data_IF_960771152701
#
_entry.id   IF_960771152701
#
_cell.length_a   1.000
_cell.length_b   1.000
_cell.length_c   1.000
_cell.angle_alpha   90.00
_cell.angle_beta   90.00
_cell.angle_gamma   90.00
#
_symmetry.space_group_name_H-M   'P 1'
#
loop_
_entity.id
_entity.type
_entity.pdbx_description
1 polymer ?
#
# COMPACT_ATOMS: atom_id res chain seq x y z
N UNK A 1 -27.55 4.45 -20.29
CA UNK A 1 -29.20 4.38 -19.94
C UNK A 1 -29.85 3.44 -20.87
N UNK A 2 -29.55 2.74 -22.02
CA UNK A 2 -29.93 1.30 -22.43
C UNK A 2 -28.89 0.22 -22.88
N UNK A 3 -28.29 -0.11 -21.93
CA UNK A 3 -27.06 -1.05 -22.38
C UNK A 3 -27.18 -2.03 -20.81
N UNK A 4 -27.48 -1.07 -19.72
CA UNK A 4 -27.43 -1.72 -18.24
C UNK A 4 -28.51 -2.31 -17.68
N UNK A 5 -29.25 -2.82 -18.49
CA UNK A 5 -30.85 -3.68 -18.43
C UNK A 5 -31.44 -5.23 -19.34
N UNK A 6 -29.95 -5.79 -19.06
CA UNK A 6 -30.01 -7.06 -20.18
C UNK A 6 -29.36 -8.14 -19.02
N UNK A 7 -28.53 -7.91 -17.87
CA UNK A 7 -27.32 -8.75 -17.22
C UNK A 7 -28.02 -8.70 -15.46
N UNK A 8 -28.42 -7.89 -14.81
CA UNK A 8 -28.22 -7.88 -13.46
C UNK A 8 -27.12 -7.49 -12.90
N UNK A 9 -26.04 -7.33 -13.89
CA UNK A 9 -24.32 -7.30 -13.34
C UNK A 9 -23.70 -5.71 -13.01
N UNK A 10 -23.11 -6.04 -12.25
CA UNK A 10 -22.25 -4.42 -11.46
C UNK A 10 -21.44 -4.01 -13.00
N UNK A 11 -21.45 -2.84 -13.49
CA UNK A 11 -20.65 -2.42 -14.83
C UNK A 11 -19.18 -2.39 -14.10
N UNK A 12 -18.17 -2.87 -13.64
CA UNK A 12 -17.21 -2.63 -13.02
C UNK A 12 -16.50 -1.94 -13.37
N UNK A 13 -15.83 -1.87 -14.81
CA UNK A 13 -15.22 -1.25 -16.22
C UNK A 13 -15.72 0.28 -15.90
N UNK A 14 -16.96 0.31 -16.45
CA UNK A 14 -17.66 1.72 -15.62
C UNK A 14 -17.14 2.56 -14.69
N UNK A 15 -17.26 1.58 -13.56
CA UNK A 15 -17.08 2.42 -12.34
C UNK A 15 -15.10 2.67 -12.19
N UNK A 16 -14.24 1.63 -12.42
CA UNK A 16 -13.21 1.90 -12.53
C UNK A 16 -12.60 3.05 -13.21
N UNK A 17 -13.02 2.98 -14.35
CA UNK A 17 -12.58 4.14 -15.50
C UNK A 17 -13.19 5.67 -14.87
N UNK A 18 -14.34 5.43 -14.51
CA UNK A 18 -15.10 6.90 -13.77
C UNK A 18 -13.86 6.95 -12.18
N UNK A 19 -13.49 6.67 -11.25
CA UNK A 19 -13.18 6.66 -10.09
C UNK A 19 -11.45 7.42 -10.33
N UNK A 20 -11.11 6.30 -11.37
CA UNK A 20 -9.76 6.92 -11.85
C UNK A 20 -9.40 8.08 -12.23
N UNK A 21 -10.38 9.04 -12.40
CA UNK A 21 -9.85 10.69 -12.90
C UNK A 21 -10.18 11.47 -11.59
N UNK A 22 -9.94 10.72 -10.55
CA UNK A 22 -10.59 11.67 -9.11
C UNK A 22 -9.06 10.94 -8.40
N UNK A 23 -8.87 12.44 -7.33
CA UNK A 23 -8.38 11.81 -6.14
C UNK A 23 -8.40 11.15 -4.82
N UNK A 24 -8.14 10.48 -3.88
CA UNK A 24 -8.55 9.68 -3.28
C UNK A 24 -9.84 10.28 -2.28
N UNK A 25 -9.42 11.29 -1.75
CA UNK A 25 -10.48 12.18 -1.19
C UNK A 25 -11.88 12.70 -2.22
N UNK A 26 -11.64 12.92 -3.24
CA UNK A 26 -12.83 13.07 -4.19
C UNK A 26 -13.51 11.79 -4.34
N UNK A 27 -12.65 10.72 -4.31
CA UNK A 27 -13.59 9.40 -4.69
C UNK A 27 -14.23 8.99 -3.38
N UNK A 28 -13.71 8.83 -2.54
CA UNK A 28 -14.14 8.80 -0.80
C UNK A 28 -15.54 9.20 -0.70
N UNK A 29 -15.48 10.92 -1.33
CA UNK A 29 -16.47 11.61 -1.06
C UNK A 29 -17.88 11.59 -2.15
N UNK A 30 -17.18 11.09 -3.13
CA UNK A 30 -18.22 10.51 -4.12
C UNK A 30 -19.34 9.56 -3.35
N UNK A 31 -18.30 8.66 -2.88
CA UNK A 31 -18.51 7.35 -2.63
C UNK A 31 -19.63 7.24 -1.40
N UNK A 32 -19.16 8.09 -0.38
CA UNK A 32 -20.45 8.19 0.82
C UNK A 32 -21.54 8.99 0.42
N UNK A 33 -21.66 10.16 -0.73
CA UNK A 33 -22.71 10.36 -1.04
C UNK A 33 -23.57 9.30 -2.08
N UNK A 34 -23.06 8.92 -2.76
CA UNK A 34 -23.75 7.89 -3.18
C UNK A 34 -24.26 6.48 -2.76
N UNK A 35 -23.78 6.29 -1.29
CA UNK A 35 -24.07 5.51 -0.63
C UNK A 35 -25.19 5.87 0.18
N UNK A 36 -25.31 6.98 0.80
CA UNK A 36 -26.18 8.10 1.71
C UNK A 36 -27.25 8.20 0.89
N UNK A 37 -27.22 8.67 -0.87
CA UNK A 37 -28.54 8.85 -1.50
C UNK A 37 -29.10 7.24 -2.06
N UNK A 38 -28.59 6.24 -1.64
CA UNK A 38 -29.36 5.02 -2.37
C UNK A 38 -29.29 4.35 -1.12
N UNK A 39 -29.08 4.10 -0.21
CA UNK A 39 -28.76 3.47 0.93
C UNK A 39 -28.13 1.82 0.65
N UNK A 40 -27.18 1.95 -0.07
CA UNK A 40 -26.30 0.61 -0.32
C UNK A 40 -24.71 1.05 -0.31
N UNK A 41 -24.08 0.04 0.60
CA UNK A 41 -22.45 0.44 0.29
C UNK A 41 -21.77 -0.40 -1.20
N UNK A 42 -21.49 0.37 -1.77
CA UNK A 42 -20.68 0.23 -3.08
C UNK A 42 -19.37 -1.01 -2.77
N UNK A 43 -18.81 -1.14 -1.51
CA UNK A 43 -18.31 -2.07 -1.39
C UNK A 43 -18.83 -3.68 -1.18
N UNK A 44 -20.03 -3.41 -0.39
CA UNK A 44 -20.91 -4.86 -0.42
C UNK A 44 -20.98 -5.79 -1.97
N UNK A 45 -21.28 -4.10 -3.16
CA UNK A 45 -22.16 -4.61 -4.17
C UNK A 45 -20.80 -5.21 -4.82
N UNK A 46 -19.68 -4.90 -4.59
CA UNK A 46 -18.36 -5.38 -5.28
C UNK A 46 -17.79 -6.69 -5.14
N UNK A 47 -18.10 -6.98 -3.43
CA UNK A 47 -17.95 -7.65 -2.76
C UNK A 47 -18.80 -9.11 -3.50
N UNK A 48 -19.98 -8.71 -3.70
CA UNK A 48 -20.82 -10.05 -4.31
C UNK A 48 -20.48 -10.23 -5.65
N UNK A 49 -19.45 -9.23 -6.61
CA UNK A 49 -18.71 -10.12 -7.64
C UNK A 49 -17.97 -11.14 -7.46
N UNK A 50 -17.95 -11.63 -8.10
CA UNK A 50 -16.47 -12.75 -8.67
C UNK A 50 -15.20 -12.13 -8.48
N UNK A 51 -14.05 -12.66 -7.66
CA UNK A 51 -13.06 -12.24 -7.27
C UNK A 51 -11.98 -11.96 -8.59
N UNK A 52 -11.70 -10.65 -8.79
CA UNK A 52 -10.82 -11.02 -9.93
C UNK A 52 -9.88 -9.36 -9.71
N UNK A 53 -8.81 -9.30 -10.71
CA UNK A 53 -8.06 -8.39 -10.32
C UNK A 53 -8.77 -6.79 -10.92
N UNK A 54 -9.89 -7.23 -11.85
CA UNK A 54 -10.51 -5.99 -12.06
C UNK A 54 -11.39 -5.23 -10.78
N UNK A 55 -12.01 -6.10 -10.26
CA UNK A 55 -13.01 -5.85 -8.66
C UNK A 55 -11.86 -5.46 -7.75
N UNK A 56 -10.83 -6.33 -7.42
CA UNK A 56 -9.37 -5.41 -6.44
C UNK A 56 -9.41 -4.19 -6.74
N UNK A 57 -8.91 -3.86 -7.88
CA UNK A 57 -8.39 -2.46 -8.52
C UNK A 57 -9.23 -1.91 -7.74
N UNK A 58 -11.35 -1.87 -8.37
CA UNK A 58 -12.16 -1.25 -8.16
C UNK A 58 -12.25 -0.56 -6.59
N UNK A 59 -12.41 -1.82 -5.55
CA UNK A 59 -12.10 -1.57 -4.78
C UNK A 59 -10.74 -1.28 -3.72
N UNK A 60 -9.85 -0.96 -3.95
CA UNK A 60 -8.36 0.21 -3.49
C UNK A 60 -9.04 1.45 -4.11
N UNK A 61 -9.65 1.87 -5.17
CA UNK A 61 -10.24 3.31 -5.34
C UNK A 61 -11.26 3.35 -4.63
N UNK A 62 -11.87 3.15 -4.01
CA UNK A 62 -13.62 3.09 -2.90
C UNK A 62 -12.91 3.02 -1.52
N UNK A 63 -11.90 2.39 -1.38
CA UNK A 63 -11.71 2.55 0.33
C UNK A 63 -10.67 3.24 0.67
N UNK A 64 -10.63 3.70 2.29
CA UNK A 64 -9.70 4.33 2.60
C UNK A 64 -8.40 3.45 2.66
N UNK A 65 -6.93 3.87 2.62
CA UNK A 65 -5.79 3.77 2.62
C UNK A 65 -5.86 1.91 3.93
N UNK A 66 -6.22 2.59 5.15
CA UNK A 66 -6.06 1.76 6.26
C UNK A 66 -7.32 0.45 6.08
N UNK A 67 -8.38 0.65 5.78
CA UNK A 67 -8.51 -0.26 4.77
C UNK A 67 -8.59 -1.59 4.15
N UNK A 68 -7.85 -0.53 2.89
CA UNK A 68 -7.47 -1.59 1.66
C UNK A 68 -6.52 -2.40 2.61
N UNK A 69 -5.54 -2.17 3.41
CA UNK A 69 -4.27 -2.79 3.71
C UNK A 69 -4.87 -3.51 4.61
N UNK A 70 -6.18 -3.35 5.73
CA UNK A 70 -6.64 -4.54 6.58
C UNK A 70 -7.36 -5.81 5.87
N UNK A 71 -7.75 -5.48 4.85
CA UNK A 71 -8.07 -6.62 3.52
C UNK A 71 -7.08 -7.32 3.05
N UNK A 72 -6.44 -6.34 1.99
CA UNK A 72 -5.10 -7.10 2.00
C UNK A 72 -4.60 -7.98 2.41
N UNK A 73 -4.35 -7.91 4.38
CA UNK A 73 -3.33 -8.44 5.57
C UNK A 73 -4.20 -9.71 5.45
N UNK A 74 -5.88 -9.47 5.91
CA UNK A 74 -6.53 -11.05 5.90
C UNK A 74 -6.33 -11.32 4.68
N UNK A 75 -6.60 -11.16 3.49
CA UNK A 75 -6.69 -12.14 2.25
C UNK A 75 -4.77 -12.66 2.56
N UNK A 76 -3.50 -11.64 2.42
CA UNK A 76 -2.89 -12.49 2.78
C UNK A 76 -2.29 -13.79 3.87
N UNK A 77 -3.29 -13.16 4.84
CA UNK A 77 -2.84 -14.49 6.25
C UNK A 77 -3.60 -15.48 5.84
N UNK A 78 -4.81 -15.16 5.44
CA UNK A 78 -5.47 -16.62 5.06
C UNK A 78 -5.47 -17.28 4.03
N UNK A 79 -4.62 -16.72 2.80
CA UNK A 79 -3.80 -17.67 1.70
C UNK A 79 -3.00 -18.76 2.54
N UNK A 80 -3.36 -19.74 1.30
CA UNK A 80 -2.29 -21.15 1.36
C UNK A 80 -0.91 -20.71 1.08
N UNK A 81 -0.88 -19.50 0.03
CA UNK A 81 0.68 -19.54 -0.53
C UNK A 81 1.57 -18.87 0.86
N UNK A 82 2.19 -19.29 1.43
CA UNK A 82 2.37 -18.84 2.44
C UNK A 82 4.05 -18.11 2.02
N UNK A 83 4.38 -18.50 0.54
CA UNK A 83 5.14 -17.25 0.25
C UNK A 83 5.63 -16.07 -0.34
N UNK A 84 4.11 -15.53 0.32
CA UNK A 84 3.68 -14.26 0.07
C UNK A 84 3.20 -13.49 1.41
N UNK A 85 3.81 -14.51 2.80
CA UNK A 85 3.05 -14.20 3.94
C UNK A 85 4.17 -12.94 4.22
N UNK A 86 5.40 -12.60 3.90
CA UNK A 86 6.46 -11.54 4.58
C UNK A 86 5.80 -10.51 3.76
N UNK A 87 4.71 -10.14 2.88
CA UNK A 87 4.02 -8.89 2.19
C UNK A 87 3.45 -8.49 3.53
N UNK A 88 2.89 -9.28 4.79
CA UNK A 88 2.32 -8.68 5.84
C UNK A 88 3.37 -8.02 6.77
N UNK A 89 4.35 -7.85 7.04
CA UNK A 89 5.81 -7.53 7.18
C UNK A 89 5.40 -5.77 6.31
N UNK A 90 5.48 -6.18 4.73
CA UNK A 90 5.77 -4.72 3.93
C UNK A 90 4.59 -3.95 4.53
N UNK A 91 2.80 -4.29 4.77
CA UNK A 91 1.85 -3.79 5.11
C UNK A 91 2.25 -2.84 5.84
N UNK A 92 2.49 -3.66 7.06
CA UNK A 92 2.86 -3.17 8.47
C UNK A 92 4.08 -1.80 8.44
N UNK A 93 4.77 -2.05 7.89
CA UNK A 93 5.78 -1.03 7.73
C UNK A 93 5.39 0.31 6.92
N UNK A 94 3.85 0.16 6.42
CA UNK A 94 3.63 1.35 5.83
C UNK A 94 2.88 2.20 6.84
N UNK A 95 2.57 1.25 8.22
CA UNK A 95 1.70 2.20 8.91
C UNK A 95 2.63 2.68 10.22
N UNK A 96 2.21 4.14 10.28
CA UNK A 96 2.29 4.93 11.96
C UNK A 96 1.78 4.58 12.74
N UNK A 97 2.06 4.88 14.09
CA UNK A 97 1.01 4.05 14.98
C UNK A 97 -0.34 4.73 14.57
N UNK A 98 -0.84 5.60 14.74
CA UNK A 98 -1.68 5.89 14.33
C UNK A 98 -2.64 5.71 12.60
N UNK A 99 -2.00 5.34 12.48
CA UNK A 99 -2.76 4.39 10.72
C UNK A 99 -3.09 2.92 11.24
N UNK A 100 -1.93 2.48 11.95
CA UNK A 100 -1.94 1.07 12.37
C UNK A 100 -3.18 1.24 13.56
N UNK A 101 -3.65 2.16 14.16
CA UNK A 101 -4.70 2.17 15.12
C UNK A 101 -5.78 1.83 14.21
N UNK A 102 -5.99 2.24 13.45
CA UNK A 102 -7.13 2.85 12.41
C UNK A 102 -7.37 1.35 11.62
N UNK A 103 -6.20 0.84 11.20
CA UNK A 103 -5.83 -0.23 10.51
C UNK A 103 -6.37 -1.49 11.22
N UNK A 104 -5.93 -1.53 12.39
CA UNK A 104 -7.36 -2.42 13.36
C UNK A 104 -8.03 -2.35 13.37
N UNK A 105 -8.57 -0.84 13.89
CA UNK A 105 -10.14 -0.47 13.66
C UNK A 105 -10.75 -1.36 12.68
N UNK A 106 -10.65 -1.08 11.49
CA UNK A 106 -11.09 -1.41 10.08
C UNK A 106 -11.12 -3.04 10.40
N UNK A 107 -9.72 -3.67 10.71
CA UNK A 107 -10.17 -5.11 10.42
C UNK A 107 -10.94 -5.65 11.77
N UNK A 108 -11.00 -5.31 12.99
CA UNK A 108 -12.54 -6.02 13.69
C UNK A 108 -13.58 -5.51 13.03
N UNK A 109 -13.63 -4.35 12.79
CA UNK A 109 -15.38 -3.91 12.19
C UNK A 109 -15.56 -5.32 11.33
N UNK A 110 -14.46 -5.55 10.17
CA UNK A 110 -14.70 -5.64 9.25
C UNK A 110 -15.04 -7.36 9.50
N UNK A 111 -13.47 -7.96 10.21
CA UNK A 111 -13.97 -9.42 10.33
C UNK A 111 -14.30 -10.31 11.76
N UNK A 112 -14.69 -8.92 12.49
CA UNK A 112 -15.27 -9.42 14.12
C UNK A 112 -14.34 -10.25 14.97
N UNK A 113 -13.08 -9.49 14.32
CA UNK A 113 -12.43 -10.37 15.84
C UNK A 113 -10.99 -9.24 15.85
N UNK A 114 -10.20 -9.15 16.15
CA UNK A 114 -8.39 -8.61 16.05
C UNK A 114 -7.57 -9.32 15.67
N UNK A 115 -7.29 -8.76 15.34
CA UNK A 115 -5.48 -8.95 14.11
C UNK A 115 -4.80 -10.01 14.87
N UNK A 116 -4.62 -9.54 16.04
CA UNK A 116 -3.50 -10.25 16.48
C UNK A 116 -4.18 -11.69 16.87
N UNK A 117 -5.35 -11.79 17.36
CA UNK A 117 -6.52 -13.21 17.42
C UNK A 117 -6.48 -13.94 16.20
N UNK A 118 -6.18 -13.04 14.85
CA UNK A 118 -6.25 -13.80 13.57
C UNK A 118 -5.05 -14.33 14.00
N UNK A 119 -3.74 -13.41 13.46
CA UNK A 119 -2.56 -14.01 13.24
C UNK A 119 -2.17 -15.22 14.34
N UNK A 120 -2.31 -15.75 16.04
CA UNK A 120 -2.50 -16.30 16.60
C UNK A 120 -3.19 -17.51 15.94
N UNK A 121 -4.59 -17.50 15.52
CA UNK A 121 -5.32 -18.67 14.91
C UNK A 121 -4.39 -18.93 13.37
N UNK A 122 -4.18 -18.68 12.64
CA UNK A 122 -3.56 -18.71 11.65
C UNK A 122 -2.21 -19.44 11.52
N UNK A 123 -1.57 -18.27 12.30
CA UNK A 123 -0.15 -18.78 12.71
C UNK A 123 0.20 -19.34 13.60
N UNK A 124 -0.51 -21.05 14.27
CA UNK A 124 -0.33 -21.75 15.38
C UNK A 124 0.87 -21.78 15.91
N UNK A 125 2.09 -22.21 14.81
CA UNK A 125 3.30 -22.30 15.71
C UNK A 125 3.91 -21.16 16.59
N UNK A 126 4.44 -21.33 17.61
CA UNK A 126 5.43 -19.89 17.86
C UNK A 126 6.45 -20.21 17.67
N UNK A 127 6.50 -19.37 16.19
CA UNK A 127 7.81 -18.52 15.40
C UNK A 127 8.24 -17.28 16.07
N UNK A 128 9.37 -17.10 15.33
CA UNK A 128 9.74 -15.91 15.24
C UNK A 128 9.13 -14.87 14.54
N UNK A 129 8.50 -15.27 13.40
CA UNK A 129 8.03 -14.47 12.33
C UNK A 129 6.36 -13.84 12.79
N UNK A 130 5.63 -15.40 13.40
CA UNK A 130 4.56 -14.57 14.25
C UNK A 130 4.84 -14.06 14.91
N UNK A 131 5.54 -13.84 16.24
CA UNK A 131 6.30 -13.00 17.24
C UNK A 131 6.94 -11.45 16.85
N UNK A 132 7.16 -11.29 15.86
CA UNK A 132 7.47 -10.46 14.99
C UNK A 132 6.01 -9.69 14.58
N UNK A 133 5.64 -10.33 13.91
CA UNK A 133 4.03 -9.73 13.60
C UNK A 133 3.25 -9.34 14.87
N UNK A 134 3.30 -9.68 15.62
CA UNK A 134 2.42 -9.18 16.98
C UNK A 134 3.27 -8.32 17.68
N UNK A 135 4.75 -8.13 17.84
CA UNK A 135 5.41 -7.26 17.70
C UNK A 135 5.30 -5.77 17.51
N UNK A 136 5.02 -5.89 16.05
CA UNK A 136 4.84 -4.78 15.15
C UNK A 136 3.15 -3.99 14.99
N UNK A 137 2.71 -5.45 15.57
CA UNK A 137 0.91 -4.61 15.77
C UNK A 137 0.39 -4.50 17.27
N UNK A 138 1.72 -4.16 17.58
CA UNK A 138 1.36 -3.16 18.88
C UNK A 138 1.53 -1.67 19.21
N UNK A 139 1.97 -1.60 18.08
CA UNK A 139 2.00 0.26 17.75
C UNK A 139 2.78 0.91 18.36
N UNK A 140 4.30 0.52 18.96
CA UNK A 140 4.83 1.13 19.61
C UNK A 140 6.10 1.91 19.24
N UNK A 141 6.20 1.83 17.55
CA UNK A 141 7.47 2.19 17.22
C UNK A 141 7.81 3.59 17.54
N UNK A 142 8.86 4.00 18.22
CA UNK A 142 9.20 5.65 18.20
C UNK A 142 9.29 6.15 16.40
N UNK A 143 8.68 7.29 16.44
CA UNK A 143 8.58 8.37 15.11
C UNK A 143 9.69 9.66 14.83
N UNK A 144 10.57 9.43 15.87
CA UNK A 144 11.09 10.39 15.93
C UNK A 144 12.01 10.46 14.62
N UNK A 145 12.34 11.73 14.45
CA UNK A 145 12.53 11.77 12.82
C UNK A 145 14.28 12.07 12.79
N UNK A 146 14.90 12.70 14.26
CA UNK A 146 16.24 12.71 14.56
C UNK A 146 17.16 11.10 15.12
N UNK A 147 17.92 10.67 15.09
CA UNK A 147 18.51 9.67 15.57
C UNK A 147 20.03 9.97 16.45
N UNK A 148 20.44 9.22 16.94
CA UNK A 148 21.19 9.50 18.21
C UNK A 148 22.29 8.42 17.80
N UNK A 149 23.63 8.64 17.49
CA UNK A 149 24.57 8.11 17.34
C UNK A 149 25.11 7.00 18.34
N UNK A 150 25.21 7.89 19.91
CA UNK A 150 25.40 6.86 21.58
C UNK A 150 24.18 6.18 21.47
N UNK A 151 23.40 6.09 21.23
CA UNK A 151 22.42 5.15 21.68
C UNK A 151 22.87 3.80 20.48
N UNK A 152 22.54 4.79 18.94
CA UNK A 152 23.15 3.43 18.13
C UNK A 152 24.26 3.08 18.01
N UNK A 153 25.36 3.21 18.88
CA UNK A 153 26.70 2.70 19.06
C UNK A 153 26.30 1.53 20.20
N UNK A 154 25.47 1.86 21.12
CA UNK A 154 25.32 0.79 22.61
C UNK A 154 24.16 0.09 21.89
N UNK A 155 23.14 0.04 20.95
CA UNK A 155 22.08 -0.75 20.35
C UNK A 155 23.08 -1.80 19.38
N UNK A 156 23.77 -1.51 18.56
CA UNK A 156 24.43 -2.33 17.71
C UNK A 156 25.46 -3.08 18.24
N UNK A 157 25.88 -2.73 18.99
CA UNK A 157 27.00 -3.62 20.00
C UNK A 157 26.06 -5.23 20.22
N UNK A 158 24.41 -4.55 21.00
CA UNK A 158 23.71 -5.02 21.77
C UNK A 158 23.01 -6.33 20.22
N UNK A 159 23.25 -6.33 19.30
CA UNK A 159 22.42 -6.40 18.02
C UNK A 159 23.61 -7.56 17.67
N UNK A 160 25.04 -7.42 17.87
CA UNK A 160 26.09 -8.34 17.52
C UNK A 160 26.25 -9.09 18.97
N UNK A 161 25.72 -9.01 20.01
CA UNK A 161 25.85 -9.88 20.80
C UNK A 161 24.61 -10.80 21.04
N UNK A 162 23.35 -10.48 20.41
CA UNK A 162 22.25 -10.99 20.29
C UNK A 162 22.05 -11.99 19.44
N UNK A 163 23.27 -11.98 18.08
CA UNK A 163 23.59 -13.10 17.10
C UNK A 163 24.72 -13.01 17.26
N UNK A 164 25.53 -13.13 15.98
CA UNK A 164 27.07 -13.56 15.80
C UNK A 164 27.84 -13.71 16.48
N UNK A 165 27.91 -12.77 17.48
CA UNK A 165 28.54 -12.25 18.86
C UNK A 165 28.92 -13.45 20.07
N UNK A 166 27.60 -14.22 20.13
CA UNK A 166 27.46 -15.48 20.80
C UNK A 166 26.83 -16.32 20.18
N UNK A 167 27.52 -17.73 20.64
CA UNK A 167 26.59 -18.65 19.95
C UNK A 167 24.86 -18.81 20.38
N UNK A 168 24.55 -18.57 19.22
CA UNK A 168 22.74 -18.92 19.43
C UNK A 168 22.50 -17.60 18.78
N UNK A 169 20.95 -17.65 18.70
CA UNK A 169 20.26 -16.16 17.99
C UNK A 169 19.05 -15.96 19.15
N UNK A 170 19.86 -14.71 19.87
CA UNK A 170 18.31 -13.54 20.92
C UNK A 170 17.31 -13.22 19.87
N UNK A 171 16.83 -13.96 19.17
CA UNK A 171 15.40 -13.26 18.35
C UNK A 171 15.19 -12.24 18.96
N UNK A 172 14.61 -12.05 20.30
CA UNK A 172 13.83 -11.39 20.63
C UNK A 172 14.35 -9.95 21.27
N UNK A 173 15.77 -9.55 21.45
CA UNK A 173 16.73 -8.69 21.00
C UNK A 173 16.54 -8.09 19.90
N UNK A 174 16.21 -8.78 18.42
CA UNK A 174 16.35 -8.23 17.29
C UNK A 174 14.72 -7.78 16.89
N UNK A 175 13.84 -8.46 17.47
CA UNK A 175 12.43 -8.35 17.18
C UNK A 175 12.54 -7.09 18.16
N UNK A 176 12.63 -6.87 19.40
CA UNK A 176 12.31 -5.58 20.16
C UNK A 176 13.22 -4.47 19.61
N UNK A 177 14.35 -4.54 19.09
CA UNK A 177 15.11 -3.36 18.21
C UNK A 177 14.48 -3.26 17.07
N UNK A 178 14.08 -3.72 15.98
CA UNK A 178 13.67 -3.69 14.78
C UNK A 178 11.98 -2.93 14.90
N UNK A 179 11.29 -3.65 15.98
CA UNK A 179 9.88 -3.25 15.74
C UNK A 179 9.55 -1.69 16.84
N UNK A 180 10.48 -1.43 17.42
CA UNK A 180 10.47 -0.34 18.81
C UNK A 180 11.27 0.78 17.98
N UNK A 181 12.41 0.70 17.52
CA UNK A 181 13.65 2.07 16.99
C UNK A 181 12.40 2.58 16.01
N UNK A 182 13.00 4.36 15.79
CA UNK A 182 12.40 4.58 14.92
C UNK A 182 13.18 4.19 13.52
N UNK A 183 12.58 4.28 12.30
CA UNK A 183 13.47 4.02 11.11
C UNK A 183 14.69 4.91 11.04
N UNK A 184 14.95 6.02 11.29
CA UNK A 184 15.73 7.11 11.56
C UNK A 184 17.20 6.57 12.42
N UNK A 185 16.77 6.29 13.71
CA UNK A 185 17.72 5.50 14.52
C UNK A 185 17.92 3.98 13.91
N UNK A 186 17.22 3.15 13.60
CA UNK A 186 17.48 2.05 12.68
C UNK A 186 18.81 1.74 11.56
N UNK A 187 18.62 3.01 10.97
CA UNK A 187 19.34 3.48 9.83
C UNK A 187 20.88 3.75 10.31
N UNK A 188 20.73 4.59 11.48
CA UNK A 188 22.28 4.84 12.38
C UNK A 188 22.74 4.06 12.91
N UNK A 189 21.82 2.32 13.31
CA UNK A 189 22.02 1.48 14.08
C UNK A 189 23.41 0.65 12.93
N UNK A 190 22.35 0.60 11.69
CA UNK A 190 23.27 -0.61 10.72
C UNK A 190 24.75 0.33 10.16
N UNK A 191 24.38 1.55 10.14
CA UNK A 191 25.97 2.12 9.54
C UNK A 191 27.04 1.68 10.85
N UNK A 192 26.58 2.36 11.99
CA UNK A 192 27.48 2.04 13.24
C UNK A 192 28.12 0.49 13.49
N UNK A 193 26.67 -0.35 13.06
CA UNK A 193 26.69 -2.18 13.31
C UNK A 193 28.35 -2.43 12.13
N UNK A 194 28.00 -2.20 10.90
CA UNK A 194 28.59 -2.22 9.28
C UNK A 194 29.97 -1.66 9.89
N UNK A 195 30.33 -0.14 10.48
CA UNK A 195 31.13 0.33 10.61
C UNK A 195 31.78 -0.48 11.78
N UNK A 196 31.45 -0.81 12.46
CA UNK A 196 32.49 -1.57 14.10
C UNK A 196 32.38 -3.08 13.41
N UNK A 197 31.44 -3.86 12.68
CA UNK A 197 31.57 -5.30 12.95
C UNK A 197 32.17 -5.43 11.19
N UNK A 198 32.42 -4.90 10.27
CA UNK A 198 32.61 -5.17 9.02
C UNK A 198 32.33 -5.51 8.21
N UNK A 199 30.69 -5.74 8.43
CA UNK A 199 29.48 -6.22 7.25
C UNK A 199 28.23 -5.67 8.17
N UNK A 200 27.56 -6.11 6.76
CA UNK A 200 25.82 -4.68 6.40
C UNK A 200 25.73 -6.35 7.81
N UNK A 201 24.09 -5.19 8.50
CA UNK A 201 23.23 -6.26 9.01
C UNK A 201 22.26 -7.46 8.51
N UNK A 202 22.30 -7.22 7.36
CA UNK A 202 21.90 -8.33 6.25
C UNK A 202 23.01 -9.97 6.41
N UNK A 203 23.65 -9.96 6.92
CA UNK A 203 24.54 -10.87 6.82
C UNK A 203 24.68 -11.74 7.94
N UNK A 204 24.23 -11.51 9.40
CA UNK A 204 24.01 -12.11 10.44
C UNK A 204 22.68 -12.06 9.84
N UNK A 205 21.26 -11.84 9.75
CA UNK A 205 20.31 -12.26 9.57
C UNK A 205 20.38 -13.17 8.59
N UNK A 206 20.69 -13.50 7.48
CA UNK A 206 20.58 -14.30 6.80
C UNK A 206 21.35 -15.91 7.27
N UNK A 207 22.32 -15.49 8.04
CA UNK A 207 23.06 -16.78 8.60
C UNK A 207 22.44 -17.16 9.90
N UNK A 208 21.68 -16.15 10.92
CA UNK A 208 21.40 -16.78 12.03
C UNK A 208 20.48 -17.19 12.02
N UNK A 209 19.57 -16.63 11.07
CA UNK A 209 17.92 -17.14 11.27
C UNK A 209 17.81 -18.37 10.64
N UNK A 210 16.89 -19.45 10.82
CA UNK A 210 16.49 -20.52 9.94
C UNK A 210 15.87 -20.71 9.20
N UNK A 211 14.55 -19.92 9.24
CA UNK A 211 13.63 -19.98 8.54
C UNK A 211 13.40 -18.83 7.37
N UNK A 212 13.34 -19.26 6.28
CA UNK A 212 13.33 -17.82 5.18
C UNK A 212 11.95 -16.78 4.90
N UNK A 213 10.87 -16.99 5.36
CA UNK A 213 10.42 -16.09 5.84
C UNK A 213 10.41 -15.01 7.10
N UNK A 214 11.72 -15.97 8.55
CA UNK A 214 12.09 -14.79 8.65
C UNK A 214 13.09 -13.65 8.31
N UNK A 215 13.95 -14.45 7.34
CA UNK A 215 15.06 -13.75 7.24
C UNK A 215 14.59 -12.76 6.19
N UNK A 216 13.61 -13.02 5.18
CA UNK A 216 12.47 -12.49 4.49
C UNK A 216 12.11 -11.03 5.60
N UNK A 217 11.68 -11.22 5.78
CA UNK A 217 10.98 -10.30 7.05
C UNK A 217 11.55 -9.26 7.74
N UNK A 218 12.95 -9.83 8.70
CA UNK A 218 13.73 -8.49 8.88
C UNK A 218 14.41 -8.28 7.62
N UNK A 219 14.77 -8.46 6.46
CA UNK A 219 15.48 -7.94 5.45
C UNK A 219 14.51 -6.74 4.87
N UNK A 220 13.45 -7.05 4.88
CA UNK A 220 12.28 -5.79 4.59
C UNK A 220 12.02 -4.74 5.68
N UNK A 221 12.03 -5.36 6.28
CA UNK A 221 12.52 -4.08 7.33
C UNK A 221 14.01 -3.52 7.21
N UNK A 222 15.13 -4.14 7.03
CA UNK A 222 16.53 -3.06 6.32
C UNK A 222 16.07 -2.35 5.29
N UNK A 223 15.91 -3.08 4.08
CA UNK A 223 15.63 -2.39 3.28
C UNK A 223 14.83 -0.93 3.14
N UNK A 224 13.45 -1.37 4.26
CA UNK A 224 12.50 -0.08 3.81
C UNK A 224 13.31 0.85 4.71
N UNK A 225 14.01 0.67 5.79
CA UNK A 225 15.20 1.28 6.75
C UNK A 225 16.22 2.34 6.18
N UNK A 226 15.94 1.89 4.81
CA UNK A 226 17.35 2.43 4.32
C UNK A 226 16.73 2.98 2.91
N UNK A 227 15.72 2.56 2.20
CA UNK A 227 15.15 3.31 1.23
C UNK A 227 13.76 2.89 0.94
N UNK A 228 12.40 3.22 1.22
CA UNK A 228 11.51 3.08 1.08
C UNK A 228 11.21 2.90 -0.10
N UNK A 229 11.47 3.89 -0.54
CA UNK A 229 10.96 4.09 -2.50
C UNK A 229 11.77 3.34 -3.61
N UNK A 230 13.35 2.53 -2.50
CA UNK A 230 13.84 1.62 -3.43
C UNK A 230 13.33 0.38 -2.83
N UNK A 231 13.35 0.37 -2.16
CA UNK A 231 11.99 -1.13 -1.50
C UNK A 231 10.71 -1.43 -2.40
N UNK A 232 9.85 -0.46 -2.59
CA UNK A 232 8.88 -0.48 -3.08
C UNK A 232 9.35 -0.71 -4.48
N UNK A 233 10.13 -0.16 -5.22
CA UNK A 233 10.55 -0.40 -6.50
C UNK A 233 10.68 -1.83 -6.74
N UNK A 234 11.33 -2.27 -6.02
CA UNK A 234 11.92 -3.89 -6.23
C UNK A 234 10.62 -4.34 -6.12
N UNK A 235 9.73 -4.29 -5.33
CA UNK A 235 8.46 -5.10 -5.07
C UNK A 235 7.76 -5.09 -6.41
N UNK A 236 7.66 -3.67 -6.92
CA UNK A 236 6.69 -3.22 -7.94
C UNK A 236 7.47 -4.35 -9.02
N UNK A 237 8.90 -4.37 -9.35
CA UNK A 237 9.57 -5.10 -10.66
C UNK A 237 9.36 -6.44 -10.63
N UNK A 238 9.71 -6.98 -9.15
CA UNK A 238 9.40 -8.41 -8.65
C UNK A 238 7.88 -8.92 -9.59
N UNK A 239 6.81 -8.25 -8.57
CA UNK A 239 5.48 -8.36 -9.25
C UNK A 239 4.83 -8.01 -10.93
N UNK A 240 5.86 -7.49 -11.44
CA UNK A 240 5.61 -7.07 -12.86
C UNK A 240 6.53 -8.52 -13.93
N UNK A 241 7.09 -9.19 -12.72
CA UNK A 241 8.06 -10.16 -13.34
C UNK A 241 7.61 -11.57 -13.21
N UNK A 242 6.24 -11.18 -12.37
CA UNK A 242 5.85 -12.85 -12.12
C UNK A 242 4.91 -13.37 -13.23
N UNK A 243 4.79 -14.41 -13.15
CA UNK A 243 4.11 -15.30 -14.23
C UNK A 243 3.04 -16.35 -13.84
N UNK A 244 1.57 -16.10 -13.36
CA UNK A 244 1.03 -14.68 -13.75
C UNK A 244 1.45 -13.39 -12.97
N UNK A 245 0.97 -12.49 -13.07
CA UNK A 245 1.67 -10.91 -12.38
C UNK A 245 0.89 -11.25 -11.14
N UNK A 246 1.74 -10.81 -10.29
CA UNK A 246 1.31 -10.44 -9.15
C UNK A 246 0.37 -9.26 -8.88
N UNK A 247 -0.81 -8.72 -9.58
CA UNK A 247 -1.77 -7.78 -9.40
C UNK A 247 -2.10 -7.24 -7.86
N UNK A 248 -1.98 -7.89 -6.99
CA UNK A 248 -2.24 -7.71 -5.22
C UNK A 248 -0.92 -7.16 -4.89
N UNK A 249 -0.10 -7.45 -5.42
CA UNK A 249 1.05 -5.89 -5.01
C UNK A 249 1.05 -5.10 -5.67
N UNK A 250 0.72 -4.89 -6.51
CA UNK A 250 0.27 -3.99 -7.58
C UNK A 250 -0.29 -3.13 -7.18
N UNK A 251 -1.64 -3.42 -7.15
CA UNK A 251 -2.61 -2.87 -6.49
C UNK A 251 -2.45 -2.19 -5.40
N UNK A 252 -1.93 -2.61 -4.23
CA UNK A 252 -1.62 -2.59 -2.69
C UNK A 252 -0.48 -1.27 -3.23
N UNK A 253 0.48 -1.48 -3.57
CA UNK A 253 1.52 -0.24 -3.62
C UNK A 253 1.15 0.76 -4.91
N UNK A 254 0.65 0.65 -6.32
CA UNK A 254 0.38 1.71 -7.17
C UNK A 254 -0.84 2.58 -6.59
N UNK A 255 -2.30 1.76 -5.92
CA UNK A 255 -3.35 2.10 -5.48
C UNK A 255 -3.01 3.38 -4.34
N UNK A 256 -2.63 2.13 -3.32
CA UNK A 256 -2.33 3.04 -2.05
C UNK A 256 -1.18 3.62 -2.06
N UNK A 257 -0.25 3.87 -2.82
CA UNK A 257 0.70 5.36 -2.44
C UNK A 257 0.45 6.13 -3.60
N UNK A 258 -0.59 6.09 -4.34
CA UNK A 258 -0.91 6.94 -5.19
C UNK A 258 -0.42 8.29 -5.11
N UNK A 259 -0.75 8.88 -4.13
CA UNK A 259 -1.13 10.12 -3.49
C UNK A 259 -0.23 10.61 -2.35
N UNK A 260 0.89 9.53 -2.31
CA UNK A 260 2.00 9.57 -1.14
C UNK A 260 3.38 9.49 -1.44
N UNK A 261 3.91 8.29 -2.00
CA UNK A 261 5.21 8.29 -2.07
C UNK A 261 5.55 7.49 -3.71
N UNK A 262 4.33 7.07 -4.37
CA UNK A 262 4.58 6.39 -5.45
C UNK A 262 5.23 7.13 -6.70
N UNK A 263 5.42 8.42 -6.80
CA UNK A 263 6.07 9.27 -7.35
C UNK A 263 7.80 9.15 -7.44
N UNK A 264 8.24 8.91 -5.94
CA UNK A 264 9.75 8.30 -5.39
C UNK A 264 9.89 6.86 -5.64
N UNK A 265 9.05 5.93 -5.42
CA UNK A 265 9.08 4.88 -5.94
C UNK A 265 9.31 4.76 -7.04
N UNK A 266 8.67 5.37 -8.49
CA UNK A 266 8.83 5.42 -9.75
C UNK A 266 10.53 5.87 -10.35
N UNK A 267 10.28 7.01 -9.31
CA UNK A 267 12.04 7.35 -9.93
C UNK A 267 13.11 6.82 -9.45
N UNK A 268 12.75 6.26 -8.05
CA UNK A 268 14.00 4.86 -7.81
C UNK A 268 13.96 3.52 -8.79
N UNK A 269 12.41 3.12 -9.30
CA UNK A 269 12.36 2.23 -10.30
C UNK A 269 13.44 1.94 -11.43
N UNK A 270 13.27 3.55 -11.89
CA UNK A 270 14.04 3.84 -13.21
C UNK A 270 15.93 3.91 -13.06
N UNK A 271 16.49 4.48 -11.52
CA UNK A 271 17.54 4.12 -10.94
C UNK A 271 18.19 2.50 -11.09
N UNK A 272 17.35 1.90 -10.46
CA UNK A 272 17.61 0.25 -10.28
C UNK A 272 17.70 -0.39 -11.49
N UNK A 273 16.55 -0.45 -12.12
CA UNK A 273 16.42 -1.20 -13.28
C UNK A 273 16.37 -0.55 -14.92
N UNK A 274 16.89 0.60 -15.16
CA UNK A 274 17.30 1.40 -16.05
C UNK A 274 16.15 1.59 -17.17
N UNK A 275 14.80 1.10 -17.12
CA UNK A 275 13.43 1.16 -17.30
C UNK A 275 12.49 1.71 -16.35
N UNK A 276 11.69 2.95 -16.86
CA UNK A 276 10.69 3.73 -16.30
C UNK A 276 9.50 1.95 -15.91
N UNK A 277 9.24 2.85 -14.85
CA UNK A 277 8.08 1.37 -14.10
C UNK A 277 6.95 1.57 -15.09
N UNK A 278 6.34 2.98 -15.51
CA UNK A 278 5.26 3.04 -16.45
C UNK A 278 6.03 2.07 -18.36
N UNK A 279 7.25 2.18 -18.72
CA UNK A 279 7.53 1.32 -19.86
C UNK A 279 7.16 -0.10 -19.27
N UNK A 280 7.87 -0.83 -17.93
CA UNK A 280 7.40 -2.42 -17.65
C UNK A 280 5.97 -2.49 -17.79
N UNK A 281 5.27 -1.44 -17.35
CA UNK A 281 3.82 -1.81 -16.88
C UNK A 281 3.00 -2.02 -18.29
N UNK A 282 4.03 -1.13 -19.15
CA UNK A 282 3.61 -1.16 -20.66
C UNK A 282 3.64 -2.13 -21.55
N UNK A 283 5.11 -2.93 -21.06
CA UNK A 283 5.29 -3.96 -21.91
C UNK A 283 5.02 -5.42 -21.13
N UNK A 284 4.45 -5.21 -19.97
CA UNK A 284 4.31 -7.02 -19.04
C UNK A 284 2.77 -6.70 -18.88
N UNK A 285 2.05 -6.08 -18.63
CA UNK A 285 1.10 -6.05 -18.04
C UNK A 285 -0.05 -6.20 -19.36
N UNK A 286 -0.96 -6.90 -18.87
CA UNK A 286 -1.95 -7.49 -20.06
C UNK A 286 -2.78 -6.35 -20.30
N UNK A 287 -3.48 -6.05 -22.02
CA UNK A 287 -4.09 -4.99 -22.22
C UNK A 287 -6.00 -5.34 -21.42
N UNK A 288 -6.16 -3.67 -21.25
CA UNK A 288 -7.83 -3.75 -20.65
C UNK A 288 -6.93 -2.48 -19.58
N UNK A 289 -8.55 -2.49 -18.41
CA UNK A 289 -8.67 -1.77 -18.18
C UNK A 289 -8.07 -1.17 -16.40
N UNK A 290 -7.37 -2.24 -16.50
CA UNK A 290 -6.45 -2.69 -15.03
C UNK A 290 -4.98 -1.68 -15.74
N UNK A 291 -4.64 -2.18 -16.52
CA UNK A 291 -3.63 -1.83 -17.22
C UNK A 291 -3.43 -0.12 -18.01
N UNK A 292 -4.51 0.48 -18.09
CA UNK A 292 -4.99 1.90 -18.29
C UNK A 292 -4.97 2.45 -16.78
N UNK A 293 -5.34 1.58 -15.95
CA UNK A 293 -5.51 2.54 -14.12
C UNK A 293 -4.40 2.46 -13.85
N UNK A 294 -3.08 1.52 -13.77
CA UNK A 294 -1.97 1.39 -13.43
C UNK A 294 -1.01 2.21 -14.05
N UNK A 295 -1.17 2.69 -15.41
CA UNK A 295 -0.69 3.38 -16.08
C UNK A 295 -0.78 5.36 -15.43
N UNK A 296 -2.42 5.04 -15.39
CA UNK A 296 -3.25 6.59 -15.13
C UNK A 296 -2.16 6.97 -13.63
N UNK A 297 -2.11 6.12 -12.59
CA UNK A 297 -1.80 6.14 -11.49
C UNK A 297 -0.21 6.86 -11.29
N UNK A 298 0.65 6.20 -12.21
CA UNK A 298 2.04 5.91 -12.43
C UNK A 298 2.48 7.18 -13.05
N UNK A 299 2.10 8.09 -14.24
CA UNK A 299 1.95 9.07 -14.70
C UNK A 299 1.25 10.26 -14.43
N UNK A 300 0.03 10.37 -13.45
CA UNK A 300 -0.61 11.81 -12.76
C UNK A 300 0.51 11.87 -12.04
N UNK A 301 1.03 10.96 -11.17
CA UNK A 301 1.89 11.64 -10.05
C UNK A 301 3.13 12.54 -10.44
N UNK A 302 3.27 12.82 -12.13
CA UNK A 302 4.21 13.81 -12.04
C UNK A 302 3.35 15.18 -12.56
N UNK A 303 1.92 15.17 -12.05
CA UNK A 303 1.14 16.46 -12.43
C UNK A 303 0.85 17.37 -11.53
N UNK A 304 1.28 16.72 -10.56
CA UNK A 304 1.20 17.76 -9.02
C UNK A 304 2.33 18.69 -9.11
N UNK A 305 3.69 18.59 -9.50
CA UNK A 305 4.40 19.69 -9.83
C UNK A 305 4.48 20.61 -10.73
N UNK A 306 3.47 20.63 -11.39
CA UNK A 306 2.83 22.03 -12.79
C UNK A 306 1.73 22.93 -12.08
N UNK A 307 1.14 22.24 -11.39
CA UNK A 307 -0.07 23.43 -10.79
C UNK A 307 0.92 24.22 -9.48
N UNK A 308 2.22 24.17 -8.73
CA UNK A 308 2.87 25.08 -7.93
C UNK A 308 4.01 26.22 -8.68
N UNK A 309 4.22 26.47 -9.66
CA UNK A 309 4.68 26.89 -10.42
C UNK A 309 4.05 28.43 -10.82
N UNK A 310 2.98 28.62 -10.87
CA UNK A 310 2.26 29.34 -11.65
C UNK A 310 0.95 29.70 -10.61
N UNK A 311 1.07 30.79 -9.48
CA UNK A 311 0.44 31.68 -9.12
C UNK A 311 1.37 32.58 -8.79
N UNK A 312 1.33 33.87 -9.19
CA UNK A 312 1.79 35.12 -9.23
C UNK A 312 2.41 36.05 -9.74
N UNK A 313 1.01 36.56 -10.13
CA UNK A 313 0.48 38.30 -10.33
C UNK A 313 -0.71 38.29 -10.98
N UNK A 314 -1.77 38.97 -10.30
CA UNK A 314 -2.12 40.55 -10.81
C UNK A 314 -2.95 40.49 -12.04
N UNK A 315 -4.56 41.17 -11.12
CA UNK A 315 -5.61 41.86 -11.74
C UNK A 315 -7.07 41.14 -11.75
N UNK A 316 -7.76 41.70 -10.97
CA UNK A 316 -10.01 41.92 -12.05
C UNK A 316 -9.46 43.45 -12.48
N UNK A 317 -10.84 43.32 -13.10
CA UNK A 317 -11.49 42.63 -14.27
C UNK A 317 -12.41 43.67 -15.04
N UNK A 318 -12.94 43.33 -16.21
CA UNK A 318 -14.27 43.49 -15.96
C UNK A 318 -15.90 43.20 -16.23
N UNK A 319 -16.74 43.72 -15.78
CA UNK A 319 -18.09 43.46 -16.15
C UNK A 319 -18.52 42.98 -17.35
N UNK A 320 -19.28 41.91 -18.16
CA UNK A 320 -20.07 41.87 -19.21
C UNK A 320 -20.50 40.57 -19.56
N UNK A 321 -22.27 40.86 -18.98
CA UNK A 321 -22.52 39.84 -19.36
C UNK A 321 -23.17 38.96 -20.86
N UNK A 322 -22.88 38.21 -21.08
CA UNK A 322 -23.43 37.63 -22.32
C UNK A 322 -24.39 35.94 -22.06
N UNK A 323 -25.47 35.93 -22.31
CA UNK A 323 -25.93 34.58 -22.13
C UNK A 323 -25.58 33.68 -22.97
N UNK A 324 -24.94 32.16 -22.66
CA UNK A 324 -24.38 31.15 -23.98
C UNK A 324 -24.83 29.77 -22.82
N UNK A 325 -25.64 28.92 -23.76
CA UNK A 325 -26.30 27.37 -22.85
C UNK A 325 -25.34 26.91 -22.04
N UNK A 326 -25.95 26.36 -21.14
CA UNK A 326 -25.58 25.30 -20.44
C UNK A 326 -25.48 24.17 -21.31
N UNK A 327 -23.65 24.06 -21.53
CA UNK A 327 -23.41 22.61 -21.77
C UNK A 327 -23.36 21.65 -20.53
N UNK A 328 -23.80 20.57 -20.33
CA UNK A 328 -23.99 19.76 -19.33
C UNK A 328 -22.76 19.58 -18.98
N UNK A 329 -21.72 19.37 -18.00
CA UNK A 329 -20.51 19.33 -17.43
C UNK A 329 -20.62 17.77 -17.55
N UNK A 330 -19.06 17.30 -18.76
CA UNK A 330 -19.13 15.99 -18.28
C UNK A 330 -18.77 15.32 -17.63
N UNK A 331 -18.90 15.86 -15.99
CA UNK A 331 -18.92 15.24 -14.95
C UNK A 331 -20.20 14.47 -14.41
N UNK A 332 -21.04 15.39 -15.03
CA UNK A 332 -22.59 15.23 -14.28
C UNK A 332 -23.24 13.90 -15.18
N UNK A 333 -22.32 14.23 -16.81
CA UNK A 333 -23.48 13.18 -17.35
C UNK A 333 -22.51 11.89 -17.03
N UNK A 334 -21.18 11.82 -16.36
CA UNK A 334 -20.81 10.84 -16.01
C UNK A 334 -21.03 10.03 -14.60
N UNK A 335 -21.54 11.26 -13.78
CA UNK A 335 -22.11 10.93 -12.22
C UNK A 335 -23.57 10.29 -12.40
N UNK A 336 -24.18 10.46 -13.18
CA UNK A 336 -25.56 10.44 -13.98
C UNK A 336 -25.48 8.99 -14.55
N UNK A 337 -24.56 8.63 -15.30
CA UNK A 337 -24.23 7.26 -15.82
C UNK A 337 -24.02 6.21 -14.72
N UNK A 338 -23.00 6.85 -14.02
CA UNK A 338 -22.78 5.77 -11.98
C UNK A 338 -23.93 5.53 -11.82
N UNK A 339 -24.60 6.40 -11.38
CA UNK A 339 -25.88 6.69 -10.66
C UNK A 339 -26.97 5.75 -11.43
N UNK A 340 -27.10 5.70 -12.88
CA UNK A 340 -28.01 4.65 -13.87
C UNK A 340 -27.45 3.11 -13.87
N UNK A 341 -26.31 2.97 -13.57
CA UNK A 341 -25.54 1.73 -13.60
C UNK A 341 -26.05 0.90 -12.37
N UNK A 342 -26.01 2.08 -11.07
CA UNK A 342 -26.54 1.63 -9.73
C UNK A 342 -27.86 1.11 -9.66
N UNK A 343 -28.52 1.92 -10.25
CA UNK A 343 -30.03 1.78 -9.81
C UNK A 343 -30.39 0.60 -10.60
N UNK A 344 -30.26 0.03 -11.57
CA UNK A 344 -30.58 -1.28 -12.55
C UNK A 344 -30.53 -2.42 -11.07
N UNK A 345 -29.90 -2.46 -9.97
CA UNK A 345 -29.78 -3.54 -9.16
C UNK A 345 -30.84 -4.09 -8.34
N UNK A 346 -31.93 -2.75 -8.03
CA UNK A 346 -33.07 -3.10 -7.30
C UNK A 346 -34.01 -3.60 -8.06
N UNK A 347 -34.22 -4.94 -8.43
CA UNK A 347 -35.08 -5.84 -8.54
C UNK A 347 -34.77 -7.44 -7.96
#
# INVERSE_FOLDING_TARGET
MKQCNVAHTLDIEFILHFLSSFNSEQRLILVRELEFEHEYRLVDLLEAEKDTPLRACTLALILESEELYARNFHDLLQSSYTKHHHSLVEILLTLNNADLKKFKDHYEQIYGCTIENDVKNVITSTTIYRDLLLAMLEGQRSEQISHSVTIAKMIAKRLYEAGEGTPGLDHETFIKIFTLDSFSQLSAIFDVYEDKYGKSISIPINQEFQQQIERDSFEDIVQYTRNPAAYFANILHKALNESPIDYTSLIRIIIGHAEKDLHESALEYWKLFDESLEQTIKNKAEEGEIKRLLLTLVTNGRLSDKQTQHVGSGSTPPTGGSTMGMKRNRSQEAFDKLVNTLKGIRH
#
